data_IF_525226172271
#
_entry.id   IF_525226172271
#
_cell.length_a   1.000
_cell.length_b   1.000
_cell.length_c   1.000
_cell.angle_alpha   90.00
_cell.angle_beta   90.00
_cell.angle_gamma   90.00
#
_symmetry.space_group_name_H-M   'P 1'
#
loop_
_entity.id
_entity.type
_entity.pdbx_description
1 polymer ?
#
# COMPACT_ATOMS: atom_id res chain seq x y z
N UNK A 1 34.94 -13.63 -17.98
CA UNK A 1 33.45 -13.88 -17.55
C UNK A 1 32.65 -13.19 -16.73
N UNK A 2 31.64 -12.34 -16.80
CA UNK A 2 30.89 -11.59 -15.83
C UNK A 2 29.55 -12.31 -15.53
N UNK A 3 29.81 -12.88 -14.59
CA UNK A 3 28.75 -13.75 -14.06
C UNK A 3 27.33 -12.63 -14.08
N UNK A 4 26.30 -13.19 -14.85
CA UNK A 4 24.99 -12.04 -15.19
C UNK A 4 24.75 -12.26 -13.98
N UNK A 5 24.21 -11.49 -12.94
CA UNK A 5 23.14 -12.01 -12.01
C UNK A 5 21.74 -12.01 -12.34
N UNK A 6 21.51 -13.50 -12.24
CA UNK A 6 20.12 -13.66 -12.55
C UNK A 6 19.29 -12.49 -11.12
N UNK A 7 18.26 -11.92 -12.47
CA UNK A 7 17.07 -11.59 -11.61
C UNK A 7 16.13 -12.31 -10.52
N UNK A 8 16.57 -12.20 -9.38
CA UNK A 8 15.79 -12.72 -7.99
C UNK A 8 14.51 -12.45 -8.85
N UNK A 9 13.72 -13.15 -8.52
CA UNK A 9 12.17 -12.90 -9.06
C UNK A 9 11.64 -12.49 -7.50
N UNK A 10 11.25 -11.61 -7.25
CA UNK A 10 10.94 -11.24 -6.24
C UNK A 10 10.90 -9.65 -5.47
N UNK A 11 11.02 -9.23 -4.61
CA UNK A 11 11.01 -8.02 -3.96
C UNK A 11 12.35 -8.41 -2.37
N UNK A 12 13.61 -8.16 -2.91
CA UNK A 12 14.24 -8.37 -1.97
C UNK A 12 14.27 -7.65 -0.16
N UNK A 13 13.95 -5.80 -0.35
CA UNK A 13 13.50 -6.15 1.10
C UNK A 13 12.03 -4.65 0.67
N UNK A 14 10.90 -5.15 1.29
CA UNK A 14 9.28 -4.56 1.62
C UNK A 14 9.13 -3.81 2.49
N UNK A 15 9.09 -2.51 3.01
CA UNK A 15 8.91 -1.72 3.86
C UNK A 15 7.17 -0.94 3.38
N UNK A 16 6.58 -1.68 4.51
CA UNK A 16 5.23 -1.33 5.03
C UNK A 16 5.20 -0.08 5.71
N UNK A 17 4.67 1.02 5.23
CA UNK A 17 3.96 2.21 6.12
C UNK A 17 2.82 1.94 6.86
N UNK A 18 2.55 1.63 7.71
CA UNK A 18 1.03 1.14 8.28
C UNK A 18 0.68 -0.30 8.16
N UNK A 19 1.45 -0.99 9.37
CA UNK A 19 0.98 -2.42 9.44
C UNK A 19 -0.42 -2.95 9.87
N UNK A 20 -1.34 -2.37 9.62
CA UNK A 20 -2.74 -2.68 9.68
C UNK A 20 -3.53 -3.92 8.70
N UNK A 21 -4.60 -4.03 8.53
CA UNK A 21 -5.62 -5.23 7.52
C UNK A 21 -4.67 -4.94 6.46
N UNK A 22 -4.55 -3.97 5.45
CA UNK A 22 -3.78 -4.17 3.93
C UNK A 22 -2.57 -4.24 4.06
N UNK A 23 -1.53 -3.35 5.01
CA UNK A 23 -0.59 -3.76 4.85
C UNK A 23 -0.09 -4.94 5.15
N UNK A 24 -0.40 -5.76 6.58
CA UNK A 24 -0.44 -6.83 6.97
C UNK A 24 -0.54 -7.98 6.15
N UNK A 25 -1.70 -7.75 5.46
CA UNK A 25 -2.07 -9.52 4.77
C UNK A 25 -1.40 -9.25 3.74
N UNK A 26 -1.01 -8.10 2.62
CA UNK A 26 0.24 -7.43 1.92
C UNK A 26 1.16 -8.47 1.86
N UNK A 27 2.21 -8.24 3.14
CA UNK A 27 3.20 -9.01 3.80
C UNK A 27 2.74 -10.88 4.49
N UNK A 28 1.97 -10.93 4.78
CA UNK A 28 1.37 -12.44 4.70
C UNK A 28 1.77 -13.34 3.56
N UNK A 29 0.80 -12.76 2.48
CA UNK A 29 0.48 -12.68 1.14
C UNK A 29 1.68 -13.33 0.16
N UNK A 30 2.39 -12.28 0.18
CA UNK A 30 4.13 -12.10 -0.41
C UNK A 30 5.22 -13.39 0.24
N UNK A 31 4.99 -12.91 1.57
CA UNK A 31 5.94 -14.23 2.66
C UNK A 31 5.52 -15.77 2.15
N UNK A 32 4.13 -16.07 2.25
CA UNK A 32 3.20 -17.33 1.62
C UNK A 32 4.13 -17.64 0.36
N UNK A 33 4.22 -17.12 -0.44
CA UNK A 33 4.39 -16.95 -2.24
C UNK A 33 5.81 -16.94 -2.09
N UNK A 34 6.93 -16.55 -1.17
CA UNK A 34 8.26 -16.52 -1.30
C UNK A 34 9.06 -15.85 -2.33
N UNK A 35 8.08 -14.42 -2.35
CA UNK A 35 8.29 -13.40 -3.14
C UNK A 35 8.50 -12.13 -2.40
N UNK A 36 9.16 -12.08 -1.15
CA UNK A 36 9.90 -11.14 -0.72
C UNK A 36 11.22 -11.40 0.21
N UNK A 37 12.35 -11.40 0.54
CA UNK A 37 13.02 -11.35 1.10
C UNK A 37 13.08 -11.04 2.12
N UNK A 38 12.81 -9.91 3.05
CA UNK A 38 12.47 -9.01 4.77
C UNK A 38 11.24 -8.43 4.20
N UNK A 39 10.56 -8.02 5.27
CA UNK A 39 9.54 -6.85 5.15
C UNK A 39 9.76 -6.30 6.75
N UNK A 40 10.11 -4.92 6.36
CA UNK A 40 9.99 -4.06 7.50
C UNK A 40 8.59 -3.49 7.89
N UNK A 41 8.25 -3.33 9.29
CA UNK A 41 7.37 -2.63 9.55
C UNK A 41 7.47 -1.58 10.07
N UNK A 42 6.51 -0.14 9.94
CA UNK A 42 6.65 1.30 10.62
C UNK A 42 5.38 1.46 10.55
N UNK A 43 4.59 2.39 11.67
CA UNK A 43 3.43 2.35 12.05
C UNK A 43 3.43 3.71 13.53
N UNK A 44 2.52 3.76 14.50
CA UNK A 44 2.72 4.79 15.51
C UNK A 44 2.41 4.02 16.57
N UNK A 45 1.55 3.04 16.71
CA UNK A 45 1.67 1.67 17.90
C UNK A 45 2.24 1.23 18.32
N UNK A 46 3.25 0.64 19.03
CA UNK A 46 4.72 -0.27 19.44
C UNK A 46 3.94 -1.46 19.55
N UNK A 47 2.70 -1.74 20.32
CA UNK A 47 2.25 -2.72 20.70
C UNK A 47 1.46 -3.35 19.69
N UNK A 48 1.42 -3.08 18.20
CA UNK A 48 0.65 -3.23 17.20
C UNK A 48 1.83 -3.78 15.96
N UNK A 49 2.97 -3.30 16.17
CA UNK A 49 4.48 -3.24 15.65
C UNK A 49 5.12 -4.74 16.13
N UNK A 50 4.69 -4.67 17.28
CA UNK A 50 5.01 -5.93 18.64
C UNK A 50 4.38 -7.03 18.00
N UNK A 51 2.69 -7.39 18.04
CA UNK A 51 2.34 -7.84 17.42
C UNK A 51 2.07 -8.65 16.13
N UNK A 52 2.57 -7.82 15.24
CA UNK A 52 3.06 -7.93 13.41
C UNK A 52 4.27 -8.63 13.36
N UNK A 53 5.45 -8.63 14.82
CA UNK A 53 6.74 -9.36 14.81
C UNK A 53 6.57 -10.90 15.32
N UNK A 54 5.08 -10.78 16.20
CA UNK A 54 5.12 -11.86 17.31
C UNK A 54 4.57 -13.06 15.83
N UNK A 55 3.82 -12.09 15.06
CA UNK A 55 2.82 -13.11 14.06
C UNK A 55 3.58 -13.56 13.01
N UNK A 56 4.93 -13.40 12.87
CA UNK A 56 5.82 -13.26 11.74
C UNK A 56 5.55 -12.42 10.48
N UNK A 57 4.41 -11.43 10.72
CA UNK A 57 3.99 -10.52 9.39
C UNK A 57 4.93 -10.13 9.25
N UNK A 58 5.80 -9.34 9.80
CA UNK A 58 7.14 -8.34 9.87
C UNK A 58 8.31 -9.52 10.05
N UNK A 59 9.26 -9.01 9.65
CA UNK A 59 10.43 -9.78 10.14
C UNK A 59 11.39 -8.63 10.54
N UNK A 60 11.36 -7.44 11.04
CA UNK A 60 11.75 -6.33 11.61
C UNK A 60 10.57 -5.20 11.67
N UNK A 61 10.68 -4.06 12.55
CA UNK A 61 9.82 -2.96 12.88
C UNK A 61 10.64 -1.94 13.39
N UNK A 62 9.93 -0.66 13.34
CA UNK A 62 10.80 0.72 13.39
C UNK A 62 9.27 1.56 13.94
N UNK A 63 9.72 2.68 14.75
CA UNK A 63 9.44 3.74 14.80
C UNK A 63 9.66 4.94 13.83
N UNK A 64 11.08 4.72 13.45
CA UNK A 64 11.54 5.72 12.45
C UNK A 64 10.84 5.41 11.04
N UNK A 65 10.91 6.49 10.86
CA UNK A 65 10.29 6.32 9.47
C UNK A 65 11.94 6.07 8.26
N UNK A 66 12.50 6.90 8.37
CA UNK A 66 13.79 7.12 7.77
C UNK A 66 14.72 5.78 8.19
N UNK A 67 14.69 4.99 9.23
CA UNK A 67 15.52 3.30 9.15
C UNK A 67 14.50 2.61 8.62
N UNK A 68 13.02 2.48 8.55
CA UNK A 68 12.17 1.62 8.10
C UNK A 68 12.14 1.98 6.24
N UNK A 69 12.20 3.11 5.83
CA UNK A 69 12.90 3.42 3.99
C UNK A 69 14.15 2.85 3.91
N UNK A 70 14.92 2.78 4.70
CA UNK A 70 16.36 2.55 4.45
C UNK A 70 16.57 1.36 3.77
N UNK A 71 16.89 1.47 2.98
CA UNK A 71 17.69 -0.21 1.77
C UNK A 71 16.19 -0.93 1.38
N UNK A 72 15.07 0.01 1.05
CA UNK A 72 13.99 -0.53 0.62
C UNK A 72 14.29 -0.86 -0.81
N UNK A 73 13.38 -2.17 -1.60
CA UNK A 73 13.44 -2.05 -2.95
C UNK A 73 11.61 -1.42 -3.23
N UNK A 74 11.09 -1.94 -2.52
CA UNK A 74 9.48 -1.17 -2.62
C UNK A 74 9.34 -0.57 -0.88
N UNK A 75 8.08 0.70 -1.24
CA UNK A 75 8.35 1.16 0.28
C UNK A 75 6.64 1.20 -0.28
N UNK A 76 6.10 0.33 0.60
CA UNK A 76 4.04 0.13 0.27
C UNK A 76 3.50 1.01 1.92
N UNK A 77 2.69 2.11 1.12
CA UNK A 77 1.84 3.07 2.14
C UNK A 77 0.58 3.15 2.44
N UNK A 78 0.17 1.82 2.96
CA UNK A 78 -0.79 0.99 3.70
C UNK A 78 -1.42 1.99 5.04
N UNK A 79 -1.45 3.23 4.98
CA UNK A 79 -1.92 4.30 5.68
C UNK A 79 -3.05 4.83 5.44
N UNK A 80 -3.97 5.59 6.17
CA UNK A 80 -4.67 6.48 6.08
C UNK A 80 -4.46 7.45 4.98
N UNK A 81 -5.74 7.85 3.86
CA UNK A 81 -5.06 8.88 2.64
C UNK A 81 -4.57 9.85 3.04
N UNK A 82 -4.93 10.74 4.63
CA UNK A 82 -4.67 11.93 4.46
C UNK A 82 -2.91 11.93 5.23
N UNK A 83 -2.48 11.36 5.74
CA UNK A 83 -1.51 10.16 5.81
C UNK A 83 -0.13 10.78 4.89
N UNK A 84 -0.21 11.00 3.67
CA UNK A 84 0.51 10.73 2.63
C UNK A 84 1.28 12.28 2.57
N UNK A 85 0.62 13.25 2.31
CA UNK A 85 1.06 14.62 2.91
C UNK A 85 2.53 14.68 3.59
N UNK A 86 2.18 14.19 4.69
CA UNK A 86 3.50 14.34 5.67
C UNK A 86 4.07 13.29 5.47
N UNK A 87 3.94 12.02 5.15
CA UNK A 87 4.97 10.65 5.08
C UNK A 87 5.64 10.75 3.49
N UNK A 88 4.99 11.27 2.27
CA UNK A 88 5.86 11.24 0.92
C UNK A 88 7.12 12.11 0.83
N UNK A 89 6.97 13.44 1.59
CA UNK A 89 8.39 14.09 1.65
C UNK A 89 9.52 13.93 2.10
N UNK A 90 8.67 13.05 3.27
CA UNK A 90 9.77 12.32 4.27
C UNK A 90 10.52 11.33 3.32
N UNK A 91 10.20 10.37 2.87
CA UNK A 91 10.19 9.18 1.77
C UNK A 91 10.81 9.54 0.83
N UNK A 92 10.47 10.62 0.33
CA UNK A 92 11.47 11.30 -1.12
C UNK A 92 12.91 11.85 -0.80
N UNK A 93 13.39 12.40 0.74
CA UNK A 93 14.34 12.75 1.22
C UNK A 93 15.09 11.55 1.42
N UNK A 94 14.99 9.98 1.17
CA UNK A 94 15.37 9.05 1.49
C UNK A 94 15.44 8.23 -0.28
N UNK A 95 14.85 8.96 -0.85
CA UNK A 95 14.74 7.91 -2.28
C UNK A 95 15.68 7.88 -2.95
N UNK A 96 16.13 6.31 -3.56
CA UNK A 96 17.38 6.20 -4.71
C UNK A 96 16.71 5.59 -5.58
N UNK A 97 17.74 5.31 -6.63
CA UNK A 97 17.41 5.21 -8.08
C UNK A 97 16.36 3.64 -7.84
N UNK A 98 16.55 2.97 -7.69
CA UNK A 98 15.99 1.49 -6.98
C UNK A 98 15.26 1.68 -6.69
N UNK A 99 14.61 2.40 -5.72
CA UNK A 99 13.39 2.34 -4.83
C UNK A 99 11.72 2.68 -6.04
N UNK A 100 10.84 2.08 -5.40
CA UNK A 100 9.72 2.10 -5.59
C UNK A 100 8.99 2.62 -4.72
N UNK A 101 7.98 3.35 -4.97
CA UNK A 101 7.19 3.69 -3.83
C UNK A 101 5.32 3.87 -4.57
N UNK A 102 4.73 3.14 -3.28
CA UNK A 102 3.34 2.61 -3.99
C UNK A 102 2.24 2.59 -2.82
N UNK A 103 1.03 2.67 -2.72
CA UNK A 103 0.24 2.88 -1.68
C UNK A 103 -1.20 2.28 -1.95
N UNK A 104 -1.88 2.57 -0.94
CA UNK A 104 -3.11 1.25 -0.97
C UNK A 104 -4.63 2.04 -0.69
N UNK A 105 -4.35 3.73 -1.30
CA UNK A 105 -5.35 4.66 -0.49
C UNK A 105 -6.25 4.17 -1.16
N UNK A 106 -7.73 4.41 -0.85
CA UNK A 106 -9.04 4.61 -1.70
C UNK A 106 -9.71 5.68 -2.60
N UNK A 107 -8.40 6.64 -2.29
CA UNK A 107 -8.73 7.72 -3.06
C UNK A 107 -7.19 7.96 -3.84
N UNK A 108 -7.03 8.76 -5.35
CA UNK A 108 -5.87 8.47 -5.76
C UNK A 108 -5.82 10.00 -6.19
N UNK A 109 -7.06 11.11 -6.57
CA UNK A 109 -6.29 12.71 -6.64
C UNK A 109 -5.12 12.99 -5.48
N UNK A 110 -5.71 13.07 -4.84
CA UNK A 110 -5.02 13.42 -2.91
C UNK A 110 -3.77 13.01 -3.06
N UNK A 111 -3.67 11.66 -2.93
CA UNK A 111 -2.26 11.02 -2.64
C UNK A 111 -1.87 11.61 -4.20
N UNK A 112 -1.71 11.25 -5.16
CA UNK A 112 -0.98 11.90 -6.52
C UNK A 112 -0.37 12.97 -6.58
N UNK A 113 -1.20 13.76 -6.10
CA UNK A 113 -0.99 15.67 -5.91
C UNK A 113 0.21 15.62 -4.80
N UNK A 114 0.08 14.93 -3.53
CA UNK A 114 1.37 15.12 -2.65
C UNK A 114 2.41 14.20 -3.09
N UNK A 115 2.11 13.34 -4.08
CA UNK A 115 3.46 12.49 -4.45
C UNK A 115 3.83 13.38 -5.53
N UNK A 116 3.26 13.68 -6.60
CA UNK A 116 3.93 14.96 -7.62
C UNK A 116 5.00 16.06 -6.92
N UNK A 117 4.33 16.40 -6.01
CA UNK A 117 4.80 17.92 -4.77
C UNK A 117 6.32 17.31 -4.10
N UNK A 118 5.74 15.59 -4.07
CA UNK A 118 7.39 15.23 -2.89
C UNK A 118 8.46 14.64 -3.85
N UNK A 119 8.10 14.36 -5.01
CA UNK A 119 8.74 13.66 -5.68
C UNK A 119 9.25 14.64 -6.73
N UNK A 120 8.58 15.44 -7.04
CA UNK A 120 8.84 16.10 -8.60
C UNK A 120 9.44 15.56 -9.80
N UNK A 121 10.82 15.91 -9.78
CA UNK A 121 10.94 14.96 -11.39
C UNK A 121 11.75 13.58 -11.43
N UNK A 122 11.46 13.03 -9.72
CA UNK A 122 11.14 11.30 -9.31
C UNK A 122 9.99 10.74 -9.37
N UNK A 123 8.97 11.29 -9.98
CA UNK A 123 7.62 11.13 -9.93
C UNK A 123 7.48 9.40 -10.87
N UNK A 124 8.51 9.19 -11.40
CA UNK A 124 8.64 7.70 -12.09
C UNK A 124 8.69 6.40 -11.19
N UNK A 125 9.33 6.92 -9.92
CA UNK A 125 9.16 5.99 -9.18
C UNK A 125 7.93 5.51 -8.24
N UNK A 126 7.03 6.58 -8.61
CA UNK A 126 5.62 6.32 -7.81
C UNK A 126 4.46 5.33 -8.89
N UNK A 127 3.86 4.22 -8.03
CA UNK A 127 2.89 3.94 -8.59
C UNK A 127 1.47 3.60 -7.48
N UNK A 128 0.77 4.70 -8.15
CA UNK A 128 -0.35 4.79 -7.29
C UNK A 128 -1.52 3.12 -7.45
N UNK A 129 -1.94 2.75 -6.56
CA UNK A 129 -2.60 1.46 -6.06
C UNK A 129 -3.50 1.58 -5.13
N UNK A 130 -4.93 0.98 -5.55
CA UNK A 130 -6.01 0.57 -4.57
C UNK A 130 -6.41 -0.68 -4.65
N UNK A 131 -6.34 -1.38 -3.54
CA UNK A 131 -6.88 -2.86 -3.45
C UNK A 131 -8.58 -3.07 -3.27
N UNK A 132 -8.87 -3.09 -4.30
CA UNK A 132 -10.97 -3.68 -3.78
C UNK A 132 -11.17 -4.29 -2.64
N UNK A 133 -10.48 -4.52 -1.62
CA UNK A 133 -10.43 -5.37 -0.14
C UNK A 133 -10.55 -4.53 1.09
N UNK A 134 -10.65 -5.40 1.75
CA UNK A 134 -11.18 -4.53 3.15
C UNK A 134 -11.73 -5.77 4.17
N UNK A 135 -12.43 -4.94 5.47
CA UNK A 135 -12.87 -5.95 6.16
C UNK A 135 -13.74 -4.75 7.67
N UNK A 136 -14.36 -5.44 8.38
CA UNK A 136 -14.55 -4.61 9.37
C UNK A 136 -13.49 -4.50 10.30
N UNK A 137 -13.00 -5.30 10.71
CA UNK A 137 -11.99 -5.03 11.43
C UNK A 137 -10.66 -4.42 11.38
N UNK A 138 -9.81 -3.74 12.13
CA UNK A 138 -9.29 -3.19 12.23
C UNK A 138 -7.43 -3.90 12.80
N UNK A 139 -6.19 -3.08 11.73
CA UNK A 139 -4.86 -3.51 12.42
C UNK A 139 -4.37 -4.45 12.34
N UNK A 140 -3.08 -5.33 12.78
CA UNK A 140 -2.58 -6.64 12.35
C UNK A 140 -3.14 -7.94 12.46
N UNK A 141 -4.14 -7.53 13.70
CA UNK A 141 -4.61 -8.88 14.01
C UNK A 141 -5.95 -9.37 13.45
N UNK A 142 -5.87 -8.37 12.62
CA UNK A 142 -7.33 -8.98 11.31
C UNK A 142 -6.62 -8.81 9.91
N UNK A 143 -5.12 -9.12 9.86
CA UNK A 143 -4.65 -9.04 8.46
C UNK A 143 -5.05 -10.71 8.35
N UNK A 144 -5.12 -11.16 6.93
CA UNK A 144 -5.25 -12.41 6.34
C UNK A 144 -4.85 -12.73 4.92
N UNK A 145 -4.06 -13.42 4.88
CA UNK A 145 -3.02 -13.77 4.08
C UNK A 145 -4.18 -14.12 2.55
N UNK A 146 -5.19 -14.53 2.43
CA UNK A 146 -5.73 -14.80 1.67
C UNK A 146 -6.98 -13.05 1.19
N UNK A 147 -6.81 -12.29 1.95
CA UNK A 147 -7.31 -11.08 1.72
C UNK A 147 -7.71 -10.65 0.02
N UNK A 148 -6.38 -10.77 -0.51
CA UNK A 148 -6.23 -10.21 -2.09
C UNK A 148 -6.79 -11.24 -2.86
N UNK A 149 -6.75 -12.46 -2.65
CA UNK A 149 -7.11 -13.53 -3.14
C UNK A 149 -8.58 -13.53 -4.72
N UNK A 150 -8.54 -13.59 -5.55
CA UNK A 150 -9.33 -13.11 -6.44
C UNK A 150 -10.31 -11.79 -6.27
N UNK A 151 -9.51 -10.83 -5.29
CA UNK A 151 -10.02 -9.11 -5.32
C UNK A 151 -9.70 -8.51 -6.53
N UNK A 152 -10.06 -7.17 -6.79
CA UNK A 152 -9.40 -6.54 -7.86
C UNK A 152 -8.44 -5.45 -7.02
N UNK A 153 -7.24 -5.11 -8.12
CA UNK A 153 -6.25 -4.39 -7.29
C UNK A 153 -6.55 -3.32 -8.82
N UNK A 154 -6.58 -1.75 -8.24
CA UNK A 154 -6.27 -0.81 -9.46
C UNK A 154 -5.70 0.16 -9.32
N UNK A 155 -4.26 -0.23 -10.60
CA UNK A 155 -3.23 0.55 -10.55
C UNK A 155 -3.80 2.08 -11.51
N UNK A 156 -3.30 3.06 -11.36
CA UNK A 156 -3.63 4.62 -11.45
C UNK A 156 -2.26 5.01 -12.11
N UNK A 157 -1.60 4.32 -12.64
CA UNK A 157 -0.19 5.35 -13.37
C UNK A 157 -0.54 6.36 -13.80
N UNK A 158 0.79 6.98 -14.12
CA UNK A 158 0.81 8.51 -14.41
C UNK A 158 1.44 8.58 -15.76
N UNK A 159 1.34 8.91 -16.74
CA UNK A 159 2.16 9.14 -17.70
C UNK A 159 3.52 8.90 -17.60
N UNK A 160 3.84 9.71 -16.41
CA UNK A 160 5.47 10.03 -15.57
C UNK A 160 6.00 8.64 -15.14
N UNK A 161 4.70 7.55 -14.61
CA UNK A 161 5.07 6.84 -13.96
C UNK A 161 6.00 5.61 -14.52
N UNK A 162 7.15 5.35 -13.93
CA UNK A 162 8.35 3.96 -14.84
C UNK A 162 7.58 2.90 -14.75
N UNK A 163 7.92 2.15 -16.09
CA UNK A 163 7.59 1.01 -16.57
C UNK A 163 7.80 0.09 -15.71
N UNK A 164 9.23 -0.02 -15.61
CA UNK A 164 9.52 -0.54 -14.76
C UNK A 164 9.46 -0.91 -12.88
N UNK A 165 8.84 0.31 -12.36
CA UNK A 165 8.22 0.34 -11.25
C UNK A 165 6.64 0.06 -11.29
N UNK A 166 5.98 -0.18 -12.70
CA UNK A 166 4.48 -0.50 -12.72
C UNK A 166 4.67 -1.89 -12.64
N UNK A 167 5.60 -2.20 -13.12
CA UNK A 167 5.53 -3.79 -13.47
C UNK A 167 5.47 -4.63 -12.47
N UNK A 168 7.06 -3.99 -11.54
CA UNK A 168 7.02 -4.63 -10.32
C UNK A 168 5.37 -4.80 -9.40
N UNK A 169 5.30 -3.64 -9.31
CA UNK A 169 4.27 -3.41 -8.58
C UNK A 169 2.72 -4.14 -8.90
N UNK A 170 2.70 -4.68 -10.49
CA UNK A 170 1.92 -5.49 -11.02
C UNK A 170 2.07 -7.05 -10.36
N UNK A 171 3.63 -7.19 -10.72
CA UNK A 171 3.99 -8.46 -9.98
C UNK A 171 3.68 -8.83 -8.78
N UNK A 172 3.88 -7.98 -7.82
CA UNK A 172 3.70 -7.63 -6.62
C UNK A 172 1.72 -7.93 -6.15
N UNK A 173 1.24 -7.25 -6.42
CA UNK A 173 0.06 -7.43 -6.76
C UNK A 173 -0.99 -9.12 -7.41
N UNK A 174 -0.25 -9.28 -8.22
CA UNK A 174 -0.69 -10.21 -8.99
C UNK A 174 -0.23 -11.68 -8.29
N UNK A 175 0.86 -12.02 -7.23
CA UNK A 175 1.22 -12.87 -6.83
C UNK A 175 0.81 -13.07 -5.60
N UNK A 176 -0.16 -11.97 -4.80
CA UNK A 176 -1.01 -11.99 -4.14
C UNK A 176 -2.76 -12.80 -4.31
N UNK A 177 -2.38 -13.14 -5.45
CA UNK A 177 -3.82 -13.88 -6.63
C UNK A 177 -5.00 -12.79 -6.99
N UNK A 178 -4.50 -11.35 -6.50
CA UNK A 178 -5.57 -10.07 -7.05
C UNK A 178 -5.51 -10.56 -8.66
N UNK A 179 -6.49 -9.96 -9.21
CA UNK A 179 -6.57 -9.39 -10.18
C UNK A 179 -6.27 -7.52 -10.49
N UNK A 180 -5.41 -7.77 -11.03
CA UNK A 180 -4.67 -6.18 -11.29
C UNK A 180 -5.05 -5.33 -13.02
N UNK A 181 -5.96 -4.89 -12.53
CA UNK A 181 -6.27 -3.29 -14.19
C UNK A 181 -6.16 -2.33 -14.02
N UNK A 182 -5.55 -1.24 -14.63
CA UNK A 182 -5.38 -0.23 -14.68
C UNK A 182 -6.38 0.55 -15.13
N UNK A 183 -5.89 2.23 -14.61
CA UNK A 183 -7.58 3.42 -14.83
C UNK A 183 -6.74 4.47 -14.36
N UNK A 184 -6.90 5.27 -15.61
CA UNK A 184 -7.07 7.06 -15.34
C UNK A 184 -7.32 7.53 -13.82
N UNK A 185 -6.56 7.85 -13.03
CA UNK A 185 -6.96 8.68 -11.74
C UNK A 185 -7.85 9.21 -11.71
N UNK A 186 -8.52 10.06 -12.60
CA UNK A 186 -9.84 10.49 -12.20
C UNK A 186 -10.98 10.09 -12.64
N UNK A 187 -11.08 8.99 -13.60
CA UNK A 187 -12.15 7.71 -13.75
C UNK A 187 -12.00 7.07 -12.58
N UNK A 188 -10.68 6.37 -11.63
CA UNK A 188 -11.31 5.60 -10.83
C UNK A 188 -11.47 6.67 -9.69
N UNK A 189 -11.44 8.19 -8.86
CA UNK A 189 -12.38 8.72 -7.92
C UNK A 189 -13.52 8.75 -8.19
N UNK A 190 -13.94 9.10 -9.98
CA UNK A 190 -15.55 9.27 -10.04
C UNK A 190 -16.32 7.88 -9.80
N UNK A 191 -15.63 6.71 -10.14
CA UNK A 191 -16.35 5.54 -10.45
C UNK A 191 -16.66 4.99 -8.97
N UNK A 192 -15.61 4.94 -8.01
CA UNK A 192 -15.39 5.23 -6.78
C UNK A 192 -16.26 5.84 -5.42
N UNK A 193 -16.31 7.45 -5.77
CA UNK A 193 -17.38 7.86 -5.16
C UNK A 193 -18.27 7.26 -5.52
N UNK A 194 -19.14 7.16 -6.57
CA UNK A 194 -20.45 6.46 -6.66
C UNK A 194 -20.66 5.04 -6.42
N UNK A 195 -20.18 3.92 -6.73
CA UNK A 195 -19.86 2.82 -6.06
C UNK A 195 -19.64 2.32 -5.06
N UNK A 196 -18.73 2.89 -4.32
CA UNK A 196 -18.02 2.85 -2.68
C UNK A 196 -18.50 3.73 -2.21
N UNK A 197 -17.86 5.02 -2.04
CA UNK A 197 -17.67 6.16 -1.02
C UNK A 197 -19.48 6.34 -0.92
N UNK A 198 -20.19 6.91 -1.68
CA UNK A 198 -21.33 6.88 -1.42
C UNK A 198 -22.42 6.02 -1.08
N UNK A 199 -22.71 4.68 -1.63
CA UNK A 199 -23.52 3.80 -0.38
C UNK A 199 -22.69 3.83 0.88
N UNK A 200 -21.49 3.84 1.40
CA UNK A 200 -21.00 4.06 2.40
C UNK A 200 -21.34 5.18 3.44
N UNK A 201 -21.38 6.49 2.52
CA UNK A 201 -22.12 7.85 3.46
C UNK A 201 -23.58 7.70 3.87
N UNK A 202 -24.20 6.95 2.93
CA UNK A 202 -25.55 6.85 2.86
C UNK A 202 -25.60 5.78 3.70
N UNK A 203 -25.06 4.74 4.44
CA UNK A 203 -25.32 3.92 5.32
C UNK A 203 -24.85 4.27 6.53
N UNK A 204 -23.74 4.78 6.83
CA UNK A 204 -23.67 6.03 7.89
C UNK A 204 -24.55 6.90 8.05
N UNK A 205 -25.31 7.86 7.28
CA UNK A 205 -26.16 8.79 7.54
C UNK A 205 -27.55 8.01 8.34
N UNK A 206 -28.02 6.92 7.40
CA UNK A 206 -29.20 6.01 8.07
C UNK A 206 -28.94 5.58 9.64
N UNK A 207 -27.80 5.26 9.63
CA UNK A 207 -27.55 4.43 11.69
C UNK A 207 -27.65 5.57 12.02
N UNK A 208 -26.91 6.73 11.88
CA UNK A 208 -27.04 8.03 12.56
C UNK A 208 -28.65 8.31 12.81
N UNK A 209 -29.66 8.40 11.96
CA UNK A 209 -31.02 8.72 11.96
C UNK A 209 -31.40 7.83 12.71
N UNK A 210 -31.13 6.27 12.81
CA UNK A 210 -31.94 5.37 13.53
C UNK A 210 -31.73 5.62 15.33
N UNK A 211 -30.12 5.83 15.61
CA UNK A 211 -29.22 5.64 16.68
C UNK A 211 -30.52 7.10 17.43
N UNK A 212 -30.39 8.24 16.48
CA UNK A 212 -31.03 9.12 17.24
C UNK A 212 -32.28 9.24 17.47
N UNK A 213 -33.27 8.71 17.12
CA UNK A 213 -34.85 8.01 17.41
C UNK A 213 -34.42 6.92 18.14
N UNK A 214 -33.48 6.31 19.07
CA UNK A 214 -33.72 5.76 20.07
C UNK A 214 -33.27 5.99 21.11
N UNK A 215 -32.85 7.45 21.48
CA UNK A 215 -32.52 8.13 22.49
C UNK A 215 -33.81 8.98 22.80
#
# INVERSE_FOLDING_TARGET
>A
MKGGKEHSKGIGRLSIIGVGLIGGSLAKALKKADFVGEVIGFGRSEANLRLALDQGVVDRWTLDLNEAVAGADVIMLATPVAAADQLLPRISASLRDNMIVTDAGSVKGSVIDAAVSAFGGRISHFVPGHPIAGGENSGVGASCVDLFHRQKVILTPLPSTGTWALECVREMWETTGASVSEMDPDSHDRLLALTSHLPHALAFCLVNMLADQSN
#
